data_IF_575485576087
#
_entry.id   IF_575485576087
#
_cell.length_a   1.000
_cell.length_b   1.000
_cell.length_c   1.000
_cell.angle_alpha   90.00
_cell.angle_beta   90.00
_cell.angle_gamma   90.00
#
_symmetry.space_group_name_H-M   'P 1'
#
loop_
_entity.id
_entity.type
_entity.pdbx_description
1 polymer ?
#
# COMPACT_ATOMS: atom_id res chain seq x y z
N UNK A 1 9.75 -12.57 4.15
CA UNK A 1 10.41 -11.53 3.76
C UNK A 1 9.58 -9.95 3.12
N UNK A 2 9.44 -9.07 3.60
CA UNK A 2 8.48 -7.99 3.73
C UNK A 2 8.62 -7.09 2.47
N UNK A 3 9.42 -7.43 1.62
CA UNK A 3 9.59 -6.68 0.56
C UNK A 3 9.88 -5.34 0.80
N UNK A 4 10.55 -4.95 1.09
CA UNK A 4 11.14 -3.25 1.80
C UNK A 4 9.55 -2.46 2.26
N UNK A 5 8.21 -3.18 2.98
CA UNK A 5 7.51 -2.84 3.22
C UNK A 5 7.57 -2.73 4.70
N UNK A 6 7.62 -1.92 5.82
CA UNK A 6 7.66 -2.36 7.27
C UNK A 6 6.34 -2.32 8.14
N UNK A 7 5.27 -1.61 7.45
CA UNK A 7 4.14 -0.97 7.46
C UNK A 7 3.05 -0.19 6.67
N UNK A 8 1.85 -1.01 6.83
CA UNK A 8 0.68 -0.30 5.63
C UNK A 8 -0.61 0.56 6.48
N UNK A 9 -1.16 1.35 6.34
CA UNK A 9 -1.96 1.97 6.73
C UNK A 9 -2.86 2.28 5.38
N UNK A 10 -4.10 2.32 6.03
CA UNK A 10 -5.04 2.87 5.31
C UNK A 10 -6.02 3.54 5.55
N UNK A 11 -5.96 5.21 4.62
CA UNK A 11 -6.54 6.09 5.23
C UNK A 11 -7.39 6.54 3.69
N UNK A 12 -8.17 7.29 3.84
CA UNK A 12 -9.80 8.13 3.50
C UNK A 12 -8.70 8.63 2.28
N UNK A 13 -9.24 8.80 1.06
CA UNK A 13 -8.66 9.47 -0.43
C UNK A 13 -8.04 10.87 -0.27
N UNK A 14 -8.76 11.79 0.30
CA UNK A 14 -8.68 13.05 0.92
C UNK A 14 -7.69 13.01 1.86
N UNK A 15 -7.63 12.42 2.86
CA UNK A 15 -6.39 12.23 3.47
C UNK A 15 -5.03 11.59 3.69
N UNK A 16 -5.03 10.85 2.52
CA UNK A 16 -3.99 10.16 2.10
C UNK A 16 -2.12 11.75 1.81
N UNK A 17 -2.33 12.73 2.17
CA UNK A 17 -1.54 13.72 1.52
C UNK A 17 -1.03 14.34 2.88
N UNK A 18 -2.48 14.38 3.62
CA UNK A 18 -2.05 15.18 5.43
C UNK A 18 -1.36 14.19 6.02
N UNK A 19 -1.40 12.47 5.77
CA UNK A 19 -0.89 11.35 6.99
C UNK A 19 0.06 11.14 5.96
N UNK A 20 0.59 11.28 4.74
CA UNK A 20 2.24 11.20 4.36
C UNK A 20 2.55 11.92 4.89
N UNK A 21 2.54 13.77 4.94
CA UNK A 21 3.50 14.71 5.17
C UNK A 21 3.42 14.54 6.91
N UNK A 22 2.44 13.79 7.83
CA UNK A 22 2.61 13.55 8.93
C UNK A 22 3.58 12.35 9.42
N UNK A 23 3.99 11.10 8.71
CA UNK A 23 4.51 10.54 8.68
C UNK A 23 6.16 10.89 7.94
N UNK A 24 6.22 11.49 6.81
CA UNK A 24 7.52 12.05 6.59
C UNK A 24 8.19 13.06 8.09
N UNK A 25 7.44 13.89 8.44
CA UNK A 25 7.75 14.51 9.28
C UNK A 25 8.23 14.20 11.25
N UNK A 26 7.39 12.84 10.78
CA UNK A 26 8.41 11.62 12.19
C UNK A 26 9.52 10.99 11.25
N UNK A 27 9.76 11.35 10.54
CA UNK A 27 11.26 10.61 9.96
C UNK A 27 10.65 9.73 9.24
N UNK A 28 9.42 8.93 8.86
CA UNK A 28 9.68 8.11 8.30
C UNK A 28 9.47 8.09 6.60
N UNK A 29 9.44 7.02 6.04
CA UNK A 29 9.71 6.65 4.58
C UNK A 29 8.10 6.48 4.26
N UNK A 30 7.79 7.24 3.22
CA UNK A 30 6.59 6.68 2.68
C UNK A 30 5.76 6.78 1.27
N UNK A 31 5.29 5.49 0.95
CA UNK A 31 5.04 5.41 -0.03
C UNK A 31 3.47 5.09 -0.53
N UNK A 32 2.93 5.81 -2.03
CA UNK A 32 1.51 5.27 -2.13
C UNK A 32 1.57 4.18 -2.59
N UNK A 33 1.23 2.88 -2.30
CA UNK A 33 1.12 1.41 -3.00
C UNK A 33 0.54 0.95 -3.75
N UNK A 34 -1.37 1.35 -3.74
CA UNK A 34 -1.99 0.92 -3.77
C UNK A 34 -3.34 1.52 -3.40
N UNK A 35 -4.35 1.17 -3.84
CA UNK A 35 -5.60 1.66 -3.07
C UNK A 35 -6.64 0.01 -2.78
N UNK A 36 -7.83 0.61 -1.79
CA UNK A 36 -8.71 -0.35 -1.76
C UNK A 36 -10.04 -0.30 -2.47
N UNK A 37 -10.23 -0.93 -3.25
CA UNK A 37 -11.43 -1.27 -4.08
C UNK A 37 -12.80 -2.24 -3.83
N UNK A 38 -13.62 -1.76 -3.89
CA UNK A 38 -14.48 -3.22 -4.04
C UNK A 38 -14.40 -4.43 -4.90
N UNK A 39 -14.26 -5.40 -4.19
CA UNK A 39 -13.86 -6.88 -5.14
C UNK A 39 -15.19 -7.83 -4.97
N UNK A 40 -15.72 -8.15 -5.92
CA UNK A 40 -16.68 -9.44 -5.68
C UNK A 40 -15.91 -10.72 -6.26
N UNK A 41 -14.73 -10.90 -6.74
CA UNK A 41 -14.08 -12.04 -7.03
C UNK A 41 -13.42 -12.45 -5.45
N UNK A 42 -12.53 -14.28 -6.06
CA UNK A 42 -12.22 -14.65 -4.78
C UNK A 42 -11.01 -14.26 -4.21
N UNK A 43 -10.05 -13.62 -5.00
CA UNK A 43 -9.17 -12.68 -4.96
C UNK A 43 -9.17 -11.37 -4.22
N UNK A 44 -8.36 -11.42 -2.92
CA UNK A 44 -8.86 -10.47 -1.95
C UNK A 44 -7.23 -9.41 -2.27
N UNK A 45 -6.22 -9.67 -2.75
CA UNK A 45 -5.40 -8.85 -3.07
C UNK A 45 -4.86 -9.11 -4.19
N UNK A 46 -4.58 -8.24 -5.07
CA UNK A 46 -3.77 -7.79 -6.00
C UNK A 46 -2.56 -7.22 -6.10
N UNK A 47 -1.45 -8.18 -6.37
CA UNK A 47 0.10 -6.98 -6.45
C UNK A 47 0.71 -7.33 -7.60
N UNK A 48 0.82 -6.09 -8.28
CA UNK A 48 1.23 -6.01 -9.59
C UNK A 48 2.89 -5.49 -9.70
N UNK A 49 3.22 -5.52 -10.98
CA UNK A 49 4.48 -5.06 -11.25
C UNK A 49 5.84 -6.33 -10.46
N UNK A 50 4.53 -7.39 -10.06
CA UNK A 50 5.38 -8.45 -9.74
C UNK A 50 5.89 -9.66 -11.29
N UNK A 51 7.02 -9.87 -11.61
CA UNK A 51 7.18 -10.54 -12.90
C UNK A 51 6.72 -12.23 -12.56
N UNK A 52 7.20 -13.48 -13.08
CA UNK A 52 7.04 -14.16 -12.94
C UNK A 52 7.44 -15.21 -11.40
N UNK A 53 7.93 -14.28 -10.22
CA UNK A 53 8.21 -14.78 -9.03
C UNK A 53 7.17 -15.09 -8.16
N UNK A 54 6.04 -14.56 -8.50
CA UNK A 54 4.93 -14.91 -6.78
C UNK A 54 4.04 -15.58 -7.40
N UNK A 55 3.82 -16.95 -6.46
CA UNK A 55 2.81 -17.80 -7.29
C UNK A 55 1.67 -17.52 -6.89
N UNK A 56 0.99 -17.17 -7.71
CA UNK A 56 -0.80 -17.24 -7.53
C UNK A 56 -1.35 -18.31 -6.47
#
# INVERSE_FOLDING_TARGET
FNCGIGMVVIVAKDKASEVTALLEAAGEKVFRIGEVEKNLSASRVSIQGMGATWPC
#
